data_IF_221534589502
#
_entry.id   IF_221534589502
#
_cell.length_a   1.000
_cell.length_b   1.000
_cell.length_c   1.000
_cell.angle_alpha   90.00
_cell.angle_beta   90.00
_cell.angle_gamma   90.00
#
_symmetry.space_group_name_H-M   'P 1'
#
loop_
_entity.id
_entity.type
_entity.pdbx_description
1 polymer ?
#
# COMPACT_ATOMS: atom_id res chain seq x y z
N UNK A 1 66.18 -14.04 -34.81
CA UNK A 1 66.19 -14.22 -33.61
C UNK A 1 64.94 -13.79 -32.99
N UNK A 2 63.46 -15.05 -32.88
CA UNK A 2 62.83 -14.46 -32.55
C UNK A 2 62.53 -14.13 -30.82
N UNK A 3 61.64 -13.45 -30.15
CA UNK A 3 60.81 -14.13 -29.16
C UNK A 3 59.11 -12.90 -29.41
N UNK A 4 58.34 -13.99 -29.95
CA UNK A 4 57.14 -14.72 -29.09
C UNK A 4 56.45 -13.48 -27.83
N UNK A 5 55.34 -13.12 -28.31
CA UNK A 5 54.70 -12.29 -27.32
C UNK A 5 53.70 -13.83 -27.21
N UNK A 6 53.20 -13.68 -25.89
CA UNK A 6 52.00 -14.65 -25.51
C UNK A 6 51.13 -13.87 -25.00
N UNK A 7 49.85 -14.08 -24.98
CA UNK A 7 48.87 -13.61 -24.67
C UNK A 7 48.00 -12.43 -24.47
N UNK A 8 46.64 -12.68 -24.64
CA UNK A 8 45.88 -12.48 -23.59
C UNK A 8 44.36 -12.55 -23.86
N UNK A 9 43.48 -13.71 -24.02
CA UNK A 9 42.19 -13.10 -24.32
C UNK A 9 41.14 -13.23 -23.33
N UNK A 10 40.51 -11.68 -22.67
CA UNK A 10 39.86 -11.80 -21.46
C UNK A 10 38.20 -11.92 -21.78
N UNK A 11 38.12 -12.96 -21.66
CA UNK A 11 36.46 -12.96 -21.89
C UNK A 11 35.42 -12.50 -20.66
N UNK A 12 35.01 -11.43 -21.24
CA UNK A 12 33.82 -10.98 -19.83
C UNK A 12 33.05 -11.70 -19.74
N UNK A 13 32.81 -12.62 -18.39
CA UNK A 13 31.43 -12.66 -18.10
C UNK A 13 30.62 -11.88 -17.64
N UNK A 14 29.67 -11.52 -18.13
CA UNK A 14 28.32 -10.57 -17.34
C UNK A 14 27.63 -11.44 -16.43
N UNK A 15 27.31 -10.87 -15.38
CA UNK A 15 26.26 -11.31 -14.40
C UNK A 15 25.18 -11.57 -14.46
N UNK A 16 24.64 -11.99 -15.12
CA UNK A 16 22.99 -12.22 -15.12
C UNK A 16 22.69 -11.78 -13.88
N UNK A 17 22.08 -10.63 -14.48
CA UNK A 17 21.20 -10.10 -13.46
C UNK A 17 19.63 -11.14 -12.67
N UNK A 18 19.90 -12.01 -11.73
CA UNK A 18 18.79 -12.56 -11.31
C UNK A 18 17.54 -11.41 -10.84
N UNK A 19 16.48 -11.23 -12.30
CA UNK A 19 15.55 -10.19 -12.27
C UNK A 19 14.69 -11.31 -10.97
N UNK A 20 14.79 -10.98 -10.21
CA UNK A 20 13.70 -11.09 -8.60
C UNK A 20 12.59 -11.50 -9.56
N UNK A 21 11.55 -11.89 -9.43
CA UNK A 21 9.73 -12.14 -10.40
C UNK A 21 9.41 -10.79 -9.54
N UNK A 22 8.44 -9.75 -10.42
CA UNK A 22 8.11 -9.07 -10.05
C UNK A 22 7.33 -9.51 -8.42
N UNK A 23 7.29 -8.76 -7.19
CA UNK A 23 6.14 -9.62 -6.57
C UNK A 23 4.73 -9.04 -6.86
N UNK A 24 3.96 -10.06 -7.42
CA UNK A 24 2.56 -9.74 -7.58
C UNK A 24 1.90 -9.25 -6.25
N UNK A 25 1.13 -8.69 -5.90
CA UNK A 25 0.74 -8.35 -5.28
C UNK A 25 -0.01 -9.21 -3.88
N UNK A 26 0.65 -10.02 -3.24
CA UNK A 26 0.55 -10.49 -2.31
C UNK A 26 -0.32 -9.90 -0.89
N UNK A 27 -1.79 -10.24 -1.03
CA UNK A 27 -2.55 -9.55 0.15
C UNK A 27 -2.66 -8.29 0.02
N UNK A 28 -3.04 -7.54 -0.97
CA UNK A 28 -3.00 -6.04 -0.79
C UNK A 28 -4.42 -5.38 -0.48
N UNK A 29 -4.16 -4.28 0.52
CA UNK A 29 -6.19 -3.62 0.82
C UNK A 29 -6.22 -1.86 0.72
N UNK A 30 -7.17 -1.42 0.21
CA UNK A 30 -7.39 0.03 0.44
C UNK A 30 -7.98 0.20 1.34
N UNK A 31 -8.20 1.38 1.73
CA UNK A 31 -9.24 2.52 2.42
C UNK A 31 -9.58 3.45 1.66
N UNK A 32 -11.17 2.89 1.42
CA UNK A 32 -11.94 3.73 0.66
C UNK A 32 -12.97 5.10 1.72
N UNK A 33 -12.26 6.06 1.27
CA UNK A 33 -13.56 6.78 1.98
C UNK A 33 -14.15 7.88 1.54
N UNK A 34 -15.43 8.19 1.83
CA UNK A 34 -16.73 8.67 0.52
C UNK A 34 -16.21 10.40 0.92
N UNK A 35 -16.06 11.37 0.23
CA UNK A 35 -16.31 12.68 0.43
C UNK A 35 -17.45 13.62 0.08
N UNK A 36 -17.74 14.57 0.48
CA UNK A 36 -18.41 15.35 0.57
C UNK A 36 -19.40 15.48 -0.85
N UNK A 37 -18.44 15.40 -1.92
CA UNK A 37 -18.57 15.62 -3.35
C UNK A 37 -19.28 14.37 -4.07
N UNK A 38 -19.45 13.19 -3.06
CA UNK A 38 -19.54 12.08 -3.53
C UNK A 38 -18.55 11.01 -4.36
N UNK A 39 -16.69 12.02 -4.41
CA UNK A 39 -15.87 11.05 -5.15
C UNK A 39 -14.80 10.41 -3.79
N UNK A 40 -14.75 9.42 -4.32
CA UNK A 40 -13.53 8.00 -3.66
C UNK A 40 -12.49 9.12 -3.54
N UNK A 41 -11.97 8.94 -2.08
CA UNK A 41 -10.51 8.91 -1.70
C UNK A 41 -10.28 7.57 -1.61
N UNK A 42 -8.85 6.78 -2.23
CA UNK A 42 -8.40 5.19 -1.95
C UNK A 42 -7.32 5.71 -1.09
N UNK A 43 -6.86 4.92 -0.29
CA UNK A 43 -5.33 5.02 0.57
C UNK A 43 -4.63 3.46 0.60
N UNK A 44 -3.90 3.28 0.18
CA UNK A 44 -3.35 2.05 0.12
C UNK A 44 -2.64 1.19 1.22
N UNK A 45 -2.34 0.43 1.27
CA UNK A 45 -2.02 -0.33 2.84
C UNK A 45 -0.05 -0.57 2.32
N UNK A 46 0.39 -0.42 0.94
CA UNK A 46 1.51 0.03 0.52
C UNK A 46 1.73 1.38 -0.54
N UNK A 47 3.12 1.50 0.09
CA UNK A 47 3.53 2.63 -0.38
C UNK A 47 5.01 2.95 -0.47
N UNK A 48 5.51 4.22 -1.48
CA UNK A 48 6.80 4.16 -1.55
C UNK A 48 7.37 4.94 -0.38
N UNK A 49 6.59 6.02 0.47
CA UNK A 49 7.26 6.98 1.84
C UNK A 49 7.00 6.00 3.04
N UNK A 50 8.23 6.10 4.05
CA UNK A 50 8.59 4.74 4.97
C UNK A 50 9.27 5.87 5.81
N UNK A 51 8.02 6.01 7.00
CA UNK A 51 8.68 6.79 8.05
C UNK A 51 9.00 6.16 9.38
N UNK A 52 9.81 6.17 10.15
CA UNK A 52 10.08 5.58 11.25
C UNK A 52 9.14 5.57 12.48
N UNK A 53 9.01 4.69 12.98
CA UNK A 53 7.75 4.53 14.20
C UNK A 53 7.88 5.44 14.86
N UNK A 54 9.39 6.09 15.53
CA UNK A 54 9.41 6.88 16.37
C UNK A 54 9.03 8.49 15.89
N UNK A 55 9.05 9.05 14.71
CA UNK A 55 8.42 10.25 13.84
C UNK A 55 6.95 9.52 13.53
N UNK A 56 6.71 8.37 13.75
CA UNK A 56 4.89 8.22 13.19
C UNK A 56 4.18 8.50 14.57
N UNK A 57 4.94 8.63 15.75
CA UNK A 57 4.61 8.55 17.58
C UNK A 57 4.49 9.94 17.11
N UNK A 58 5.71 10.64 17.10
CA UNK A 58 5.71 12.10 17.52
C UNK A 58 5.38 12.95 16.82
N UNK A 59 4.91 12.85 15.21
CA UNK A 59 3.57 13.62 14.43
C UNK A 59 2.07 13.49 14.76
N UNK A 60 2.04 12.24 15.21
CA UNK A 60 0.27 11.56 15.83
C UNK A 60 0.47 12.17 16.80
N UNK A 61 1.35 12.36 17.95
CA UNK A 61 1.34 12.95 19.56
C UNK A 61 1.40 14.83 18.93
N UNK A 62 1.45 15.31 18.13
CA UNK A 62 1.48 16.49 17.96
C UNK A 62 0.38 17.38 17.41
N UNK A 63 -0.24 16.50 16.49
CA UNK A 63 -1.19 16.65 15.17
C UNK A 63 -2.46 17.61 15.97
N UNK A 64 -2.89 18.61 15.18
CA UNK A 64 -3.76 19.68 15.18
C UNK A 64 -4.43 20.40 13.71
N UNK A 65 -5.56 20.58 14.00
CA UNK A 65 -6.43 21.01 12.64
C UNK A 65 -5.51 21.82 11.83
N UNK A 66 -4.88 23.22 12.68
CA UNK A 66 -3.67 23.87 11.52
C UNK A 66 -2.61 23.41 11.07
N UNK A 67 -2.30 22.03 11.70
CA UNK A 67 -0.87 21.31 11.70
C UNK A 67 -0.03 21.60 13.14
N UNK A 68 0.41 20.50 13.18
CA UNK A 68 1.22 19.97 14.59
C UNK A 68 2.64 20.21 14.01
N UNK A 69 3.48 19.81 15.04
CA UNK A 69 4.64 19.91 14.99
C UNK A 69 5.72 19.90 13.95
N UNK A 70 6.62 20.60 12.95
CA UNK A 70 7.06 20.09 12.06
C UNK A 70 8.27 19.17 12.43
N UNK A 71 8.10 17.56 11.89
CA UNK A 71 9.43 16.96 12.60
C UNK A 71 10.36 16.49 10.99
N UNK A 72 11.99 16.54 11.12
CA UNK A 72 12.71 16.64 10.50
C UNK A 72 12.80 14.89 10.17
N UNK A 73 12.35 14.07 8.72
CA UNK A 73 12.91 12.77 8.37
C UNK A 73 13.49 12.51 7.66
N UNK A 74 13.97 11.21 7.01
CA UNK A 74 14.83 11.01 6.27
C UNK A 74 14.18 11.14 4.89
N UNK A 75 13.09 12.09 4.80
CA UNK A 75 12.09 11.86 3.60
C UNK A 75 11.89 13.69 3.16
N UNK A 76 12.67 14.44 4.26
CA UNK A 76 12.43 15.55 4.45
C UNK A 76 11.76 15.77 5.77
N UNK A 77 11.22 17.15 5.64
CA UNK A 77 9.91 17.70 6.54
C UNK A 77 8.54 17.39 6.51
N UNK A 78 8.19 16.50 7.98
CA UNK A 78 7.19 16.12 7.89
C UNK A 78 6.34 16.80 8.69
N UNK A 79 4.81 16.90 8.49
CA UNK A 79 3.94 18.10 9.30
C UNK A 79 2.85 16.72 9.67
N UNK A 80 1.65 16.22 10.92
CA UNK A 80 0.66 16.17 10.56
C UNK A 80 -0.46 17.22 11.04
N UNK A 81 -1.44 16.23 10.64
CA UNK A 81 -3.23 17.34 10.63
C UNK A 81 -4.25 16.73 11.19
N UNK A 82 -4.74 17.07 12.04
CA UNK A 82 -5.58 16.24 12.71
C UNK A 82 -6.80 16.95 11.35
N UNK A 83 -8.21 15.86 10.99
CA UNK A 83 -8.78 15.52 10.20
C UNK A 83 -10.08 15.37 10.49
N UNK A 84 -11.02 15.66 9.94
CA UNK A 84 -12.24 14.82 10.18
C UNK A 84 -12.11 12.92 9.47
N UNK A 85 -11.13 12.67 8.68
CA UNK A 85 -11.33 11.88 8.18
C UNK A 85 -9.87 10.33 9.04
N UNK A 86 -9.51 11.64 9.64
CA UNK A 86 -8.22 10.92 10.70
C UNK A 86 -7.06 11.89 10.66
N UNK A 87 -5.51 11.18 11.28
CA UNK A 87 -4.62 12.45 11.28
C UNK A 87 -3.92 12.18 10.10
N UNK A 88 -3.52 13.32 8.76
CA UNK A 88 -2.89 13.10 7.64
C UNK A 88 -1.59 13.61 8.30
N UNK A 89 -0.83 13.33 7.45
CA UNK A 89 1.15 13.44 7.73
C UNK A 89 0.83 14.44 5.97
N UNK A 90 1.36 15.26 6.17
CA UNK A 90 2.14 15.72 4.71
C UNK A 90 3.62 16.02 4.78
N UNK A 91 4.47 15.14 3.57
CA UNK A 91 5.85 15.18 3.15
C UNK A 91 5.98 15.80 2.34
N UNK A 92 5.82 17.39 2.26
CA UNK A 92 5.85 18.17 0.96
C UNK A 92 7.49 18.17 0.51
N UNK A 93 8.24 17.85 0.87
CA UNK A 93 9.95 17.47 0.14
C UNK A 93 10.45 16.24 0.04
N UNK A 94 8.83 14.70 0.12
CA UNK A 94 9.41 13.46 -0.33
C UNK A 94 9.45 13.51 -2.29
N UNK A 95 10.09 12.67 -2.84
CA UNK A 95 10.02 11.95 -4.43
C UNK A 95 8.12 11.74 -4.90
N UNK A 96 7.71 11.05 -4.10
CA UNK A 96 6.47 10.58 -4.24
C UNK A 96 6.25 9.93 -2.78
N UNK A 97 4.61 9.92 -3.00
CA UNK A 97 3.58 9.59 -2.30
C UNK A 97 3.68 10.47 -0.81
N UNK A 98 3.54 11.52 -0.89
CA UNK A 98 3.77 13.14 -0.58
C UNK A 98 2.55 13.28 0.85
N UNK A 99 2.00 11.93 1.28
CA UNK A 99 0.95 11.93 2.04
C UNK A 99 0.14 10.67 2.55
N UNK A 100 -0.07 10.77 4.22
CA UNK A 100 -0.13 9.27 4.41
C UNK A 100 -1.33 9.74 5.53
N UNK A 101 -2.22 8.39 5.25
CA UNK A 101 -2.97 8.58 7.01
C UNK A 101 -2.86 7.68 7.72
N UNK A 102 -2.70 8.16 8.67
CA UNK A 102 -2.79 7.26 10.03
C UNK A 102 -3.67 6.90 10.88
N UNK A 103 -4.11 5.55 10.85
CA UNK A 103 -5.24 4.61 11.15
C UNK A 103 -4.69 4.12 12.78
N UNK A 104 -5.14 3.68 13.80
CA UNK A 104 -5.36 2.61 14.67
C UNK A 104 -5.79 1.48 14.85
N UNK A 105 -5.07 0.32 14.68
CA UNK A 105 -5.62 -1.00 14.66
C UNK A 105 -6.47 -1.31 16.15
N UNK A 106 -7.29 -2.57 16.52
CA UNK A 106 -7.84 -2.43 17.35
C UNK A 106 -7.00 -2.81 19.32
N UNK A 107 -5.43 -3.51 17.95
CA UNK A 107 -4.77 -3.40 19.12
C UNK A 107 -3.92 -2.57 19.62
N UNK A 108 -4.17 -1.32 19.34
CA UNK A 108 -3.36 -0.07 19.37
C UNK A 108 -2.19 0.28 18.68
N UNK A 109 -1.87 -0.65 17.19
CA UNK A 109 -1.10 -0.21 16.54
C UNK A 109 -0.66 0.46 15.53
N UNK A 110 -0.05 1.54 15.12
CA UNK A 110 -0.22 2.65 13.90
C UNK A 110 -0.09 1.55 12.94
N UNK A 111 -1.36 1.93 11.89
CA UNK A 111 -1.46 1.50 10.67
C UNK A 111 -1.22 2.80 9.56
N UNK A 112 -0.34 2.44 8.89
CA UNK A 112 -0.16 3.93 7.76
C UNK A 112 -1.20 3.38 6.53
N UNK A 113 -1.91 4.83 5.66
CA UNK A 113 -2.10 4.19 4.93
C UNK A 113 -1.35 5.01 3.68
N UNK A 114 -1.65 4.94 2.27
CA UNK A 114 -0.32 5.78 1.13
C UNK A 114 -1.46 6.36 0.61
N UNK A 115 -1.04 7.95 -0.02
CA UNK A 115 -1.76 8.42 -0.94
C UNK A 115 -1.60 7.80 -2.51
N UNK A 116 -0.64 7.43 -2.80
CA UNK A 116 -0.16 6.60 -3.72
C UNK A 116 0.14 5.43 -3.86
N UNK A 117 0.00 4.49 -4.30
CA UNK A 117 -0.29 3.17 -4.75
C UNK A 117 -0.10 2.48 -6.07
N UNK A 118 0.02 1.21 -6.29
CA UNK A 118 -0.22 0.93 -7.42
C UNK A 118 -1.62 -0.23 -8.28
N UNK A 119 -2.37 -0.07 -7.06
CA UNK A 119 -3.65 -1.05 -7.15
C UNK A 119 -4.75 -0.04 -7.38
N UNK A 120 -4.99 -0.06 -8.84
CA UNK A 120 -6.17 0.84 -8.95
C UNK A 120 -7.48 0.32 -9.31
N UNK A 121 -8.30 0.48 -8.52
CA UNK A 121 -9.88 -0.30 -8.67
C UNK A 121 -10.42 0.80 -9.72
N UNK A 122 -11.05 0.24 -10.58
CA UNK A 122 -12.53 1.00 -11.56
C UNK A 122 -13.32 1.57 -10.48
N UNK A 123 -14.04 2.59 -10.95
CA UNK A 123 -15.16 3.54 -10.04
C UNK A 123 -16.41 2.78 -9.78
N UNK A 124 -16.93 1.65 -10.95
CA UNK A 124 -18.30 1.13 -10.43
C UNK A 124 -17.61 -0.23 -9.28
N UNK A 125 -16.55 -0.35 -9.82
CA UNK A 125 -15.96 -1.78 -8.43
C UNK A 125 -15.58 -0.71 -7.37
N UNK A 126 -15.29 0.25 -6.92
CA UNK A 126 -15.39 1.00 -5.26
C UNK A 126 -16.83 1.57 -5.54
N UNK A 127 -17.83 2.04 -6.03
CA UNK A 127 -18.95 1.98 -5.79
C UNK A 127 -19.66 0.86 -4.93
N UNK A 128 -19.54 -0.14 -5.64
CA UNK A 128 -20.11 -1.44 -5.52
C UNK A 128 -19.78 -2.42 -4.13
N UNK A 129 -18.08 -2.19 -3.66
CA UNK A 129 -17.41 -2.05 -2.52
C UNK A 129 -18.13 -1.58 -1.82
N UNK A 130 -18.29 0.24 -1.78
CA UNK A 130 -19.10 0.69 -0.63
C UNK A 130 -20.20 0.51 -0.34
N UNK A 131 -20.92 0.29 -1.27
CA UNK A 131 -22.17 0.02 -1.25
C UNK A 131 -22.95 -1.38 -0.71
N UNK A 132 -21.98 -2.33 -0.69
CA UNK A 132 -22.08 -3.79 -0.11
C UNK A 132 -21.32 -4.18 1.14
N UNK A 133 -20.49 -2.85 1.43
CA UNK A 133 -19.62 -3.07 2.89
C UNK A 133 -20.81 -3.98 4.02
N UNK A 134 -19.82 -4.34 4.71
CA UNK A 134 -20.70 -4.87 5.60
C UNK A 134 -19.27 -4.84 7.00
N UNK A 135 -19.84 -5.02 8.55
CA UNK A 135 -18.62 -5.14 9.59
C UNK A 135 -17.88 -6.56 9.47
N UNK A 136 -18.87 -7.75 8.72
CA UNK A 136 -17.92 -9.33 8.63
C UNK A 136 -18.10 -9.27 7.34
N UNK A 137 -17.92 -8.16 6.31
CA UNK A 137 -17.62 -8.06 4.95
C UNK A 137 -18.65 -8.36 4.08
N UNK A 138 -18.75 -7.70 3.10
CA UNK A 138 -20.08 -7.69 2.11
C UNK A 138 -19.51 -8.66 0.97
N UNK A 139 -20.44 -8.32 -0.73
CA UNK A 139 -20.16 -8.96 -1.44
C UNK A 139 -18.68 -9.27 -1.96
N UNK A 140 -18.56 -10.56 -2.80
CA UNK A 140 -17.32 -10.88 -3.46
C UNK A 140 -17.64 -10.57 -4.89
N UNK A 141 -16.71 -9.43 -5.07
CA UNK A 141 -16.60 -8.94 -6.35
C UNK A 141 -15.20 -9.13 -7.03
N UNK A 142 -15.58 -10.12 -8.32
CA UNK A 142 -13.87 -10.48 -9.18
C UNK A 142 -13.81 -8.97 -10.45
N UNK A 143 -12.70 -8.96 -10.06
CA UNK A 143 -11.87 -8.49 -10.73
C UNK A 143 -10.72 -8.55 -11.63
N UNK A 144 -10.54 -9.34 -12.62
CA UNK A 144 -9.83 -9.98 -13.73
C UNK A 144 -9.49 -11.20 -12.91
N UNK A 145 -8.49 -11.37 -12.34
CA UNK A 145 -7.72 -12.77 -11.86
C UNK A 145 -8.16 -12.36 -9.80
N UNK A 146 -8.50 -11.41 -9.54
CA UNK A 146 -8.34 -11.47 -8.05
C UNK A 146 -10.20 -10.98 -7.78
N UNK A 147 -10.17 -11.20 -6.35
CA UNK A 147 -11.20 -10.77 -5.54
C UNK A 147 -11.05 -10.37 -4.67
N UNK A 148 -11.96 -9.23 -4.59
CA UNK A 148 -12.18 -7.85 -3.44
C UNK A 148 -13.40 -8.26 -3.06
N UNK A 149 -13.25 -7.78 -1.15
CA UNK A 149 -14.27 -7.80 -0.43
C UNK A 149 -13.99 -6.95 0.24
N UNK A 150 -15.20 -5.85 0.14
CA UNK A 150 -15.51 -5.08 1.12
C UNK A 150 -15.76 -5.05 2.59
N UNK A 151 -15.52 -4.19 3.62
CA UNK A 151 -15.56 -3.93 5.07
C UNK A 151 -15.70 -2.95 5.73
N UNK A 152 -16.67 -2.48 6.22
CA UNK A 152 -17.28 -1.00 6.59
C UNK A 152 -16.43 -0.80 7.99
N UNK A 153 -15.34 0.19 8.62
CA UNK A 153 -14.98 0.30 9.50
C UNK A 153 -15.60 1.75 10.32
N UNK A 154 -15.09 2.37 10.88
CA UNK A 154 -15.13 3.66 11.60
C UNK A 154 -14.41 5.09 10.00
N UNK A 155 -13.59 4.55 9.77
CA UNK A 155 -13.63 5.91 9.10
C UNK A 155 -13.19 5.33 7.63
N UNK A 156 -14.10 4.18 7.07
CA UNK A 156 -14.86 3.99 5.82
C UNK A 156 -14.52 2.53 5.16
N UNK A 157 -14.60 2.04 4.09
CA UNK A 157 -14.44 0.86 3.74
C UNK A 157 -12.84 0.23 2.80
N UNK A 158 -12.65 -0.70 4.16
CA UNK A 158 -11.31 -1.77 3.91
C UNK A 158 -11.84 -2.41 2.81
N UNK A 159 -11.21 -2.18 1.51
CA UNK A 159 -11.17 -3.55 0.41
C UNK A 159 -9.54 -4.51 0.02
N UNK A 160 -9.96 -5.17 1.23
CA UNK A 160 -9.47 -6.30 1.02
C UNK A 160 -8.92 -7.16 -0.45
N UNK A 161 -7.63 -7.54 -1.22
CA UNK A 161 -7.97 -7.67 -2.59
C UNK A 161 -6.69 -8.81 -2.28
N UNK A 162 -7.47 -10.01 -2.94
CA UNK A 162 -6.38 -11.48 -3.43
C UNK A 162 -6.55 -12.23 -4.40
N UNK A 163 -5.74 -12.96 -4.86
CA UNK A 163 -6.01 -13.67 -5.97
C UNK A 163 -6.41 -15.30 -5.39
N UNK A 164 -7.64 -15.76 -5.29
CA UNK A 164 -8.17 -17.13 -5.24
C UNK A 164 -7.10 -18.18 -5.49
N UNK A 165 -6.76 -19.11 -4.18
CA UNK A 165 -6.14 -20.36 -4.36
C UNK A 165 -6.97 -21.29 -5.31
N UNK A 166 -6.00 -21.88 -6.44
CA UNK A 166 -6.79 -23.01 -6.80
C UNK A 166 -6.83 -24.17 -6.10
N UNK A 167 -8.22 -24.47 -5.51
CA UNK A 167 -8.08 -26.07 -4.52
C UNK A 167 -7.57 -27.02 -5.81
N UNK A 168 -6.46 -27.72 -5.19
CA UNK A 168 -5.63 -29.10 -5.73
C UNK A 168 -6.90 -29.88 -5.91
N UNK A 169 -7.37 -31.08 -6.32
CA UNK A 169 -7.96 -31.95 -6.38
C UNK A 169 -8.38 -32.55 -5.16
N UNK A 170 -8.90 -33.06 -3.72
CA UNK A 170 -7.97 -34.13 -2.96
C UNK A 170 -7.74 -35.76 -3.41
N UNK A 171 -6.86 -35.85 -2.86
CA UNK A 171 -6.54 -37.27 -3.34
C UNK A 171 -8.09 -38.26 -3.48
N UNK A 172 -8.61 -37.92 -2.67
CA UNK A 172 -10.28 -38.79 -2.72
C UNK A 172 -10.56 -38.75 -3.88
N UNK A 173 -10.78 -38.17 -4.70
CA UNK A 173 -11.18 -37.89 -5.99
C UNK A 173 -10.84 -38.71 -7.09
N UNK A 174 -9.86 -39.25 -6.73
CA UNK A 174 -9.08 -40.35 -7.64
C UNK A 174 -9.36 -42.05 -7.35
N UNK A 175 -10.86 -42.28 -7.57
CA UNK A 175 -11.07 -43.74 -6.90
C UNK A 175 -12.43 -43.78 -7.62
#
# INVERSE_FOLDING_TARGET
>A
MKPAALALALLLATPASHAAPPNGPADNALLIQLRQDGSYKVWHSAGASQLLDDDLHDLEASARPEGGDVVKTDLGRAQAFETKQGIVIELPEAKSDKRLLLDRDPCGGLKVWHDEGRTQLPDDVLTELVLTALPDGGARIKVGENVVKGYTVERGVIAVIWRPSRRAPSPAEKR
#
